data_IF_687647985931
#
_entry.id   IF_687647985931
#
_cell.length_a   1.000
_cell.length_b   1.000
_cell.length_c   1.000
_cell.angle_alpha   90.00
_cell.angle_beta   90.00
_cell.angle_gamma   90.00
#
_symmetry.space_group_name_H-M   'P 1'
#
loop_
_entity.id
_entity.type
_entity.pdbx_description
1 polymer ?
#
# COMPACT_ATOMS: atom_id res chain seq x y z
N UNK A 1 -5.16 23.98 -12.66
CA UNK A 1 -6.07 23.05 -11.93
C UNK A 1 -5.73 21.32 -12.23
N UNK A 2 -5.58 20.55 -11.04
CA UNK A 2 -5.50 19.14 -11.47
C UNK A 2 -7.11 18.37 -12.04
N UNK A 3 -6.94 17.85 -12.85
CA UNK A 3 -7.95 17.19 -13.39
C UNK A 3 -8.06 15.56 -12.85
N UNK A 4 -8.69 15.29 -11.44
CA UNK A 4 -8.88 13.60 -11.14
C UNK A 4 -9.03 13.48 -11.52
N UNK A 5 -9.16 12.01 -12.17
CA UNK A 5 -10.11 10.94 -12.67
C UNK A 5 -10.09 10.21 -11.35
N UNK A 6 -9.94 9.20 -10.69
CA UNK A 6 -10.29 8.88 -10.02
C UNK A 6 -9.66 8.72 -8.32
N UNK A 7 -9.93 8.13 -7.52
CA UNK A 7 -9.16 8.26 -5.37
C UNK A 7 -10.02 6.58 -4.84
N UNK A 8 -8.92 6.19 -5.16
CA UNK A 8 -8.80 5.03 -3.98
C UNK A 8 -8.39 4.86 -2.51
N UNK A 9 -9.62 4.97 -1.35
CA UNK A 9 -8.73 4.73 0.03
C UNK A 9 -8.62 3.41 0.69
N UNK A 10 -7.88 2.59 1.48
CA UNK A 10 -7.93 1.77 1.47
C UNK A 10 -7.44 1.83 3.36
N UNK A 11 -8.12 1.27 4.36
CA UNK A 11 -7.65 1.08 5.91
C UNK A 11 -7.04 -0.42 5.82
N UNK A 12 -5.80 -0.56 6.50
CA UNK A 12 -5.85 -1.97 6.83
C UNK A 12 -4.64 -1.79 7.58
N UNK A 13 -3.88 -3.10 8.43
CA UNK A 13 -2.86 -3.42 9.07
C UNK A 13 -1.38 -4.20 8.12
N UNK A 14 -0.60 -4.14 8.25
CA UNK A 14 0.59 -4.44 7.33
C UNK A 14 1.60 -4.62 8.20
N UNK A 15 2.37 -5.73 8.31
CA UNK A 15 3.82 -5.77 8.73
C UNK A 15 4.71 -6.10 7.92
N UNK A 16 5.98 -5.76 8.18
CA UNK A 16 7.48 -5.69 7.33
C UNK A 16 7.13 -6.75 6.42
N UNK A 17 7.68 -6.97 5.57
CA UNK A 17 7.99 -7.94 4.58
C UNK A 17 7.83 -8.07 3.04
N UNK A 18 8.97 -8.91 2.45
CA UNK A 18 9.13 -9.01 1.33
C UNK A 18 7.40 -9.00 0.30
N UNK A 19 6.60 -9.81 0.99
CA UNK A 19 5.22 -10.04 0.23
C UNK A 19 4.51 -8.68 0.18
N UNK A 20 4.01 -8.90 -1.11
CA UNK A 20 3.44 -7.38 -1.07
C UNK A 20 1.64 -8.36 -1.52
N UNK A 21 0.58 -6.92 -0.84
CA UNK A 21 -0.32 -7.19 -0.45
C UNK A 21 -1.00 -6.83 -2.17
N UNK A 22 -1.91 -7.59 -2.79
CA UNK A 22 -2.71 -6.86 -3.71
C UNK A 22 -3.87 -6.37 -3.21
N UNK A 23 -4.06 -4.95 -3.94
CA UNK A 23 -5.19 -4.31 -3.72
C UNK A 23 -6.31 -3.88 -4.88
N UNK A 24 -7.29 -4.45 -5.19
CA UNK A 24 -8.33 -3.71 -5.80
C UNK A 24 -9.04 -2.72 -5.70
N UNK A 25 -9.52 -2.04 -6.42
CA UNK A 25 -10.44 -1.00 -6.21
C UNK A 25 -11.35 -0.32 -7.60
N UNK A 26 -11.99 -0.85 -7.35
CA UNK A 26 -12.92 -1.03 -8.76
C UNK A 26 -13.96 0.55 -8.34
N UNK A 27 -13.51 1.70 -8.79
CA UNK A 27 -14.19 2.94 -8.93
C UNK A 27 -14.94 3.08 -9.82
N UNK A 28 -15.86 4.08 -9.62
CA UNK A 28 -16.88 4.33 -10.51
C UNK A 28 -16.49 4.40 -12.32
N UNK A 29 -15.12 5.63 -11.92
CA UNK A 29 -15.13 6.00 -13.35
C UNK A 29 -14.29 4.99 -13.96
N UNK A 30 -12.84 4.96 -13.10
CA UNK A 30 -11.85 3.91 -13.33
C UNK A 30 -11.60 2.41 -12.46
N UNK A 31 -11.04 1.58 -12.88
CA UNK A 31 -10.40 0.79 -12.00
C UNK A 31 -8.94 0.62 -11.91
N UNK A 32 -8.63 0.53 -10.48
CA UNK A 32 -7.05 0.75 -9.96
C UNK A 32 -6.75 -0.53 -9.42
N UNK A 33 -5.71 -0.59 -9.82
CA UNK A 33 -4.68 -2.26 -9.03
C UNK A 33 -3.42 -1.82 -8.82
N UNK A 34 -3.24 -1.98 -7.58
CA UNK A 34 -1.86 -1.96 -6.94
C UNK A 34 -1.54 -2.83 -6.16
N UNK A 35 0.01 -2.52 -5.77
CA UNK A 35 -0.01 -3.55 -4.44
C UNK A 35 1.15 -2.61 -3.83
N UNK A 36 1.03 -2.80 -2.66
CA UNK A 36 1.64 -2.57 -1.32
C UNK A 36 2.26 -3.46 -0.49
N UNK A 37 3.43 -2.69 0.10
CA UNK A 37 4.64 -3.87 0.93
C UNK A 37 5.09 -2.31 1.77
N UNK A 38 5.43 -3.29 3.47
CA UNK A 38 6.46 -2.19 4.17
C UNK A 38 7.56 -2.81 4.33
N UNK A 39 8.49 -2.45 4.17
CA UNK A 39 10.24 -2.90 4.45
C UNK A 39 11.24 -2.34 5.71
N UNK A 40 11.86 -2.54 6.28
CA UNK A 40 12.32 -2.09 6.80
C UNK A 40 13.53 -1.93 6.29
N UNK A 41 14.41 -0.87 6.66
CA UNK A 41 16.02 -0.35 6.03
C UNK A 41 16.75 -1.44 6.62
N UNK A 42 17.94 -1.49 5.49
CA UNK A 42 19.02 -2.68 6.47
C UNK A 42 19.73 -1.96 7.87
N UNK A 43 19.50 -2.99 8.46
CA UNK A 43 19.50 -3.26 10.12
C UNK A 43 18.81 -2.55 11.49
N UNK A 44 17.54 -2.14 10.63
CA UNK A 44 16.54 -2.37 11.12
C UNK A 44 15.71 -3.63 11.36
N UNK A 45 15.29 -4.32 12.33
CA UNK A 45 14.02 -5.47 12.53
C UNK A 45 12.87 -5.40 13.28
N UNK A 46 12.15 -6.28 13.62
CA UNK A 46 10.85 -6.44 13.78
C UNK A 46 9.86 -5.69 13.56
N UNK A 47 8.60 -5.95 14.32
CA UNK A 47 7.34 -5.33 13.31
C UNK A 47 6.89 -4.05 12.81
N UNK A 48 8.04 -3.42 14.01
CA UNK A 48 7.71 -1.65 13.83
C UNK A 48 8.94 -1.19 12.88
N UNK A 49 10.35 -2.37 12.88
CA UNK A 49 11.30 -1.23 11.95
C UNK A 49 12.34 -0.93 12.98
N UNK A 50 12.35 -1.15 13.94
CA UNK A 50 12.66 0.21 15.46
C UNK A 50 13.68 -0.45 16.07
N UNK A 51 14.34 -1.63 15.66
CA UNK A 51 14.70 -2.60 16.76
C UNK A 51 16.43 -2.75 15.82
#
# INVERSE_FOLDING_TARGET
DDLLIERSVNRGEMNPGEERQLIQYKGRTASIQYSVRVRCDRHYYGNKCNK
#
